data_IF_673807636021
#
_entry.id   IF_673807636021
#
_cell.length_a   1.000
_cell.length_b   1.000
_cell.length_c   1.000
_cell.angle_alpha   90.00
_cell.angle_beta   90.00
_cell.angle_gamma   90.00
#
_symmetry.space_group_name_H-M   'P 1'
#
loop_
_entity.id
_entity.type
_entity.pdbx_description
1 polymer ?
#
# COMPACT_ATOMS: atom_id res chain seq x y z
N UNK A 1 36.86 5.68 -34.17
CA UNK A 1 37.65 5.14 -32.97
C UNK A 1 37.20 4.22 -32.63
N UNK A 2 37.83 3.03 -31.34
CA UNK A 2 37.31 1.88 -31.04
C UNK A 2 36.36 2.20 -30.13
N UNK A 3 34.79 1.89 -30.36
CA UNK A 3 33.63 2.07 -29.79
C UNK A 3 33.72 2.51 -28.43
N UNK A 4 34.15 1.47 -27.69
CA UNK A 4 34.16 1.28 -25.85
C UNK A 4 34.97 2.84 -26.05
N UNK A 5 35.98 2.86 -26.61
CA UNK A 5 36.88 4.26 -25.86
C UNK A 5 36.03 5.45 -25.52
N UNK A 6 35.15 5.33 -27.28
CA UNK A 6 34.95 6.49 -27.58
C UNK A 6 33.91 7.07 -26.73
N UNK A 7 32.95 6.02 -26.57
CA UNK A 7 31.73 6.08 -25.64
C UNK A 7 32.03 6.32 -24.14
N UNK A 8 32.78 5.60 -23.93
CA UNK A 8 33.49 5.80 -22.24
C UNK A 8 34.00 6.97 -22.25
N UNK A 9 34.69 7.74 -23.05
CA UNK A 9 35.44 9.31 -22.69
C UNK A 9 33.74 10.18 -23.03
N UNK A 10 33.17 9.93 -23.82
CA UNK A 10 31.81 10.97 -23.75
C UNK A 10 31.56 11.06 -22.62
N UNK A 11 30.41 9.64 -22.32
CA UNK A 11 30.02 9.25 -21.37
C UNK A 11 30.53 9.92 -19.54
N UNK A 12 31.74 9.98 -19.43
CA UNK A 12 32.47 10.85 -18.68
C UNK A 12 32.57 12.44 -18.75
N UNK A 13 33.34 12.92 -20.03
CA UNK A 13 33.58 13.78 -20.33
C UNK A 13 32.32 15.04 -20.70
N UNK A 14 30.92 14.54 -21.11
CA UNK A 14 29.94 15.40 -21.79
C UNK A 14 29.08 15.94 -20.91
N UNK A 15 28.75 17.01 -20.54
CA UNK A 15 28.14 17.90 -19.99
C UNK A 15 26.49 17.28 -19.58
N UNK A 16 25.75 17.43 -18.67
CA UNK A 16 24.10 17.04 -18.63
C UNK A 16 23.53 18.18 -19.29
N UNK A 17 22.83 17.50 -20.27
CA UNK A 17 21.88 17.97 -21.37
C UNK A 17 22.52 18.23 -22.75
N UNK A 18 24.23 17.65 -22.97
CA UNK A 18 24.59 17.54 -23.95
C UNK A 18 24.09 16.09 -25.04
N UNK A 19 23.91 16.43 -26.44
CA UNK A 19 24.07 15.60 -27.56
C UNK A 19 24.88 15.29 -28.12
N UNK A 20 25.41 14.43 -28.40
CA UNK A 20 26.65 13.95 -29.43
C UNK A 20 25.94 12.99 -30.48
N UNK A 21 26.10 13.15 -31.68
CA UNK A 21 25.99 11.96 -32.31
C UNK A 21 27.20 11.42 -32.66
N UNK A 22 27.43 9.92 -32.69
CA UNK A 22 28.05 8.59 -33.25
C UNK A 22 27.36 7.99 -34.53
N UNK A 23 28.38 7.57 -35.50
CA UNK A 23 28.31 7.03 -36.68
C UNK A 23 28.92 5.47 -36.48
N UNK A 24 28.16 4.66 -37.16
CA UNK A 24 28.62 2.65 -36.70
C UNK A 24 29.80 3.24 -38.50
N UNK A 25 30.85 2.38 -38.74
CA UNK A 25 31.03 2.09 -39.83
C UNK A 25 30.45 1.78 -41.37
N UNK A 26 28.86 1.46 -40.94
CA UNK A 26 27.79 1.41 -42.26
C UNK A 26 27.09 2.49 -42.25
N UNK A 27 27.68 3.82 -41.73
CA UNK A 27 26.87 5.38 -41.34
C UNK A 27 25.65 5.03 -40.67
N UNK A 28 25.04 4.55 -39.90
CA UNK A 28 24.36 4.32 -39.17
C UNK A 28 24.50 5.34 -37.92
N UNK A 29 23.54 6.35 -37.83
CA UNK A 29 23.78 7.33 -36.79
C UNK A 29 22.87 6.67 -35.48
N UNK A 30 23.57 7.30 -34.74
CA UNK A 30 23.68 7.03 -33.00
C UNK A 30 23.34 8.10 -32.20
N UNK A 31 22.40 8.90 -31.76
CA UNK A 31 22.18 9.96 -31.11
C UNK A 31 22.19 10.07 -29.60
N UNK A 32 23.11 10.37 -28.81
CA UNK A 32 23.57 10.06 -27.35
C UNK A 32 23.27 11.38 -26.76
N UNK A 33 22.13 11.67 -25.89
CA UNK A 33 21.77 12.32 -24.68
C UNK A 33 22.32 12.31 -23.30
N UNK A 34 22.99 13.19 -22.87
CA UNK A 34 23.55 12.54 -21.55
C UNK A 34 22.40 13.73 -20.90
N UNK A 35 21.66 12.95 -20.09
CA UNK A 35 20.62 13.39 -19.18
C UNK A 35 21.03 13.70 -17.99
N UNK A 36 21.86 13.50 -17.31
CA UNK A 36 21.85 13.97 -15.90
C UNK A 36 23.89 13.19 -15.71
N UNK A 37 24.37 13.45 -14.68
CA UNK A 37 26.24 13.10 -15.20
C UNK A 37 26.12 11.81 -14.66
N UNK A 38 24.85 11.28 -14.06
CA UNK A 38 24.80 9.36 -13.97
C UNK A 38 24.42 8.52 -14.90
N UNK A 39 23.67 9.46 -15.82
CA UNK A 39 22.82 8.52 -16.98
C UNK A 39 22.47 9.27 -18.36
N UNK A 40 22.99 8.21 -19.41
CA UNK A 40 22.62 8.36 -21.05
C UNK A 40 21.74 7.76 -21.82
N UNK A 41 21.34 7.93 -22.56
CA UNK A 41 20.03 7.81 -23.32
C UNK A 41 20.48 7.94 -24.33
N UNK A 42 20.42 6.46 -25.57
CA UNK A 42 20.76 6.57 -27.19
C UNK A 42 20.04 6.23 -27.26
N UNK A 43 19.50 6.91 -28.83
CA UNK A 43 18.41 6.88 -29.90
C UNK A 43 19.34 6.39 -31.16
N UNK A 44 18.73 4.89 -31.80
CA UNK A 44 19.36 4.73 -33.24
C UNK A 44 18.19 3.87 -33.98
N UNK A 45 18.13 4.47 -35.15
CA UNK A 45 17.12 4.30 -36.02
C UNK A 45 17.54 2.97 -37.05
N UNK A 46 16.59 2.32 -37.22
CA UNK A 46 17.08 1.02 -37.98
C UNK A 46 15.39 0.68 -38.81
N UNK A 47 15.65 0.51 -40.08
CA UNK A 47 14.19 0.06 -40.65
C UNK A 47 13.03 0.97 -40.11
N UNK A 48 13.21 2.19 -40.64
CA UNK A 48 12.00 3.37 -39.62
C UNK A 48 11.89 3.57 -38.39
N UNK A 49 12.10 2.66 -37.67
CA UNK A 49 11.65 2.60 -35.94
C UNK A 49 12.91 2.64 -35.16
N UNK A 50 12.98 3.64 -34.22
CA UNK A 50 13.82 4.36 -33.50
C UNK A 50 13.55 3.38 -32.05
N UNK A 51 14.83 2.71 -32.18
CA UNK A 51 15.12 2.65 -30.29
C UNK A 51 15.80 3.44 -29.65
N UNK A 52 15.48 3.51 -28.44
CA UNK A 52 15.41 4.26 -26.90
C UNK A 52 16.36 3.30 -25.92
N UNK A 53 17.62 3.52 -26.20
CA UNK A 53 18.51 2.75 -24.72
C UNK A 53 19.01 3.94 -23.40
N UNK A 54 18.76 2.90 -22.40
CA UNK A 54 18.95 4.19 -21.75
C UNK A 54 19.85 3.24 -20.71
N UNK A 55 20.85 4.05 -20.28
CA UNK A 55 21.82 3.54 -19.24
C UNK A 55 22.13 4.01 -17.83
N UNK A 56 22.03 3.84 -16.41
CA UNK A 56 22.61 4.56 -15.56
C UNK A 56 23.94 3.76 -15.36
N UNK A 57 24.73 5.00 -14.35
CA UNK A 57 25.88 4.40 -14.05
C UNK A 57 26.44 5.20 -13.03
N UNK A 58 27.75 5.26 -12.49
CA UNK A 58 28.86 5.87 -11.61
C UNK A 58 30.14 5.81 -11.91
N UNK A 59 31.04 6.58 -11.43
CA UNK A 59 32.50 6.81 -11.49
C UNK A 59 33.15 5.32 -11.47
N UNK A 60 32.29 4.39 -10.88
CA UNK A 60 32.90 2.68 -10.17
C UNK A 60 32.21 1.80 -11.87
N UNK A 61 31.06 2.22 -12.47
CA UNK A 61 30.15 1.37 -13.22
C UNK A 61 30.32 1.94 -14.84
N UNK A 62 30.66 3.15 -14.71
CA UNK A 62 30.77 3.53 -16.28
C UNK A 62 31.24 2.53 -17.66
N UNK A 63 32.23 1.37 -17.35
CA UNK A 63 32.87 0.58 -18.11
C UNK A 63 31.92 -0.19 -18.45
N UNK A 64 30.57 -0.31 -17.41
CA UNK A 64 29.82 -2.04 -17.37
C UNK A 64 28.77 -0.98 -18.32
N UNK A 65 28.12 -0.61 -18.12
CA UNK A 65 26.92 0.35 -19.05
C UNK A 65 27.45 1.19 -20.53
N UNK A 66 28.86 1.12 -20.19
CA UNK A 66 29.41 1.22 -21.70
C UNK A 66 29.44 0.01 -22.67
N UNK A 67 29.08 -1.19 -22.40
CA UNK A 67 29.28 -2.77 -22.47
C UNK A 67 28.14 -3.12 -23.01
N UNK A 68 27.27 -2.60 -21.65
CA UNK A 68 25.70 -2.96 -21.83
C UNK A 68 25.50 -2.29 -22.98
N UNK A 69 25.55 -0.96 -22.79
CA UNK A 69 25.15 0.02 -24.11
C UNK A 69 25.42 -0.44 -25.43
N UNK A 70 26.95 -0.81 -25.75
CA UNK A 70 27.61 -1.58 -27.36
C UNK A 70 26.25 -3.09 -27.40
N UNK A 71 26.15 -3.61 -26.58
CA UNK A 71 25.71 -4.84 -26.34
C UNK A 71 24.57 -4.95 -27.00
N UNK A 72 23.28 -4.23 -26.30
CA UNK A 72 22.05 -3.89 -26.43
C UNK A 72 22.09 -2.82 -28.35
N UNK A 73 22.91 -2.06 -28.70
CA UNK A 73 22.74 -1.71 -29.46
C UNK A 73 23.42 -2.46 -31.30
N UNK A 74 24.38 -3.56 -30.27
CA UNK A 74 24.88 -4.53 -31.37
C UNK A 74 23.67 -5.64 -31.90
N UNK A 75 23.07 -5.85 -30.66
CA UNK A 75 21.62 -6.43 -30.71
C UNK A 75 20.78 -6.19 -31.47
N UNK A 76 20.79 -4.78 -31.76
CA UNK A 76 19.55 -4.20 -32.83
C UNK A 76 19.63 -4.01 -34.01
N UNK A 77 21.00 -3.39 -33.95
CA UNK A 77 21.73 -3.50 -35.35
C UNK A 77 21.67 -4.72 -36.07
N UNK A 78 21.85 -5.50 -35.18
CA UNK A 78 22.41 -7.14 -36.12
C UNK A 78 23.91 -6.96 -36.84
N UNK A 79 24.95 -6.34 -35.80
CA UNK A 79 25.87 -5.99 -36.08
C UNK A 79 26.91 -5.55 -35.56
N UNK A 80 28.24 -6.63 -35.36
CA UNK A 80 29.31 -6.14 -34.04
C UNK A 80 29.59 -4.34 -34.44
N UNK A 81 29.69 -3.57 -33.26
CA UNK A 81 29.91 -2.06 -33.37
C UNK A 81 31.44 -2.06 -32.75
N UNK A 82 32.45 -2.48 -33.44
CA UNK A 82 33.72 -2.47 -32.84
C UNK A 82 34.43 -0.80 -33.18
N UNK A 83 33.88 -0.21 -33.39
CA UNK A 83 34.40 1.15 -34.24
C UNK A 83 32.88 2.12 -34.33
N UNK A 84 33.27 3.44 -33.67
CA UNK A 84 32.12 4.62 -33.69
C UNK A 84 33.21 5.71 -34.08
N UNK A 85 32.26 6.71 -34.66
CA UNK A 85 32.76 7.76 -35.13
C UNK A 85 32.09 9.26 -34.99
N UNK A 86 32.67 10.46 -34.40
CA UNK A 86 31.75 11.41 -34.05
C UNK A 86 31.21 12.05 -35.29
N UNK A 87 30.20 12.07 -35.55
CA UNK A 87 29.28 12.81 -36.88
C UNK A 87 28.88 14.24 -36.23
N UNK A 88 29.05 15.66 -37.09
CA UNK A 88 28.26 16.59 -36.77
C UNK A 88 26.83 16.88 -37.44
N UNK A 89 26.08 15.61 -38.03
CA UNK A 89 24.67 15.61 -37.65
C UNK A 89 23.85 14.42 -37.95
N UNK A 90 22.79 14.12 -37.31
CA UNK A 90 22.18 12.70 -37.56
C UNK A 90 21.14 13.62 -38.28
N UNK A 91 20.51 12.58 -39.83
CA UNK A 91 19.15 12.83 -40.59
C UNK A 91 18.32 11.58 -39.68
N UNK A 92 17.14 11.31 -39.18
CA UNK A 92 16.42 10.31 -39.14
C UNK A 92 15.57 10.23 -40.23
N UNK A 93 15.33 10.57 -41.10
CA UNK A 93 14.41 10.67 -42.50
C UNK A 93 13.32 9.62 -42.24
N UNK A 94 12.66 9.21 -42.16
CA UNK A 94 11.12 8.32 -42.34
C UNK A 94 10.90 7.04 -40.75
N UNK A 95 11.97 7.39 -39.70
CA UNK A 95 11.99 6.99 -38.37
C UNK A 95 10.57 8.10 -37.64
N UNK A 96 10.04 7.39 -37.06
CA UNK A 96 8.32 7.30 -36.51
C UNK A 96 9.02 6.49 -35.17
N UNK A 97 8.64 6.91 -33.89
CA UNK A 97 8.51 6.25 -32.53
C UNK A 97 7.41 5.50 -33.16
N UNK A 98 7.45 3.89 -33.55
CA UNK A 98 6.32 3.28 -33.57
C UNK A 98 5.38 2.92 -32.05
N UNK A 99 4.60 3.95 -32.31
CA UNK A 99 3.43 3.54 -31.08
C UNK A 99 2.51 3.01 -30.97
N UNK A 100 2.92 1.32 -31.11
CA UNK A 100 2.19 -0.02 -31.46
C UNK A 100 1.33 0.28 -29.64
N UNK A 101 0.29 -0.15 -30.85
CA UNK A 101 -1.14 -0.58 -30.07
C UNK A 101 -1.04 -1.95 -29.69
N UNK A 102 -0.96 -2.28 -28.29
CA UNK A 102 -0.88 -3.38 -27.74
C UNK A 102 -1.42 -4.29 -28.13
N UNK A 103 -0.56 -4.94 -29.31
CA UNK A 103 -1.43 -6.58 -29.49
C UNK A 103 0.04 -7.31 -30.20
N UNK A 104 0.03 -8.67 -28.99
CA UNK A 104 0.68 -9.89 -29.13
C UNK A 104 1.46 -9.85 -29.93
N UNK A 105 3.01 -10.10 -29.12
CA UNK A 105 3.93 -11.15 -29.81
C UNK A 105 3.39 -12.49 -28.86
N UNK A 106 3.19 -13.69 -29.95
CA UNK A 106 3.19 -14.96 -29.45
C UNK A 106 4.64 -15.46 -28.70
N UNK A 107 4.82 -14.60 -27.76
CA UNK A 107 5.88 -15.48 -26.41
C UNK A 107 5.84 -17.13 -26.57
N UNK A 108 6.51 -17.82 -26.55
CA UNK A 108 6.06 -19.65 -25.72
C UNK A 108 5.64 -18.48 -24.81
N UNK A 109 4.70 -19.26 -24.64
CA UNK A 109 3.73 -18.88 -22.82
C UNK A 109 4.48 -20.33 -22.15
N UNK A 110 5.49 -18.99 -21.02
CA UNK A 110 5.89 -19.59 -19.98
C UNK A 110 4.51 -19.10 -19.50
N UNK A 111 3.46 -19.95 -19.14
CA UNK A 111 2.21 -19.73 -18.31
C UNK A 111 2.21 -18.21 -17.51
N UNK A 112 1.82 -17.60 -18.15
CA UNK A 112 1.06 -16.38 -17.72
C UNK A 112 0.81 -16.42 -16.42
N UNK A 113 0.89 -16.53 -15.56
CA UNK A 113 0.13 -16.93 -14.13
C UNK A 113 -1.45 -16.32 -14.34
N UNK A 114 -2.14 -16.77 -14.52
CA UNK A 114 -3.42 -16.67 -14.63
C UNK A 114 -3.73 -15.51 -13.60
N UNK A 115 -4.25 -14.65 -14.23
CA UNK A 115 -4.71 -12.96 -13.47
C UNK A 115 -5.97 -13.97 -12.75
N UNK A 116 -5.46 -14.33 -11.51
CA UNK A 116 -6.58 -14.81 -10.61
C UNK A 116 -7.61 -13.97 -10.65
N UNK A 117 -8.95 -14.52 -10.97
CA UNK A 117 -9.91 -13.27 -11.30
C UNK A 117 -10.04 -12.70 -9.58
N UNK A 118 -9.68 -11.42 -9.13
CA UNK A 118 -9.81 -11.00 -7.91
C UNK A 118 -11.13 -11.11 -7.17
N UNK A 119 -12.20 -11.18 -8.35
CA UNK A 119 -13.83 -11.60 -7.37
C UNK A 119 -13.83 -13.02 -6.99
N UNK A 120 -12.72 -13.73 -7.63
CA UNK A 120 -12.91 -15.28 -7.32
C UNK A 120 -12.01 -15.14 -6.52
N UNK A 121 -11.15 -14.48 -5.67
CA UNK A 121 -10.54 -14.61 -4.83
C UNK A 121 -11.29 -13.65 -3.47
N UNK A 122 -12.04 -13.14 -3.67
CA UNK A 122 -12.94 -12.51 -2.64
C UNK A 122 -13.55 -13.58 -2.11
N UNK A 123 -14.26 -14.38 -3.24
CA UNK A 123 -15.48 -15.07 -2.67
C UNK A 123 -14.59 -16.22 -2.08
N UNK A 124 -13.47 -16.93 -2.24
CA UNK A 124 -12.70 -17.77 -1.41
C UNK A 124 -12.16 -17.61 -0.54
N UNK A 125 -11.99 -16.05 0.08
CA UNK A 125 -11.72 -15.46 1.14
C UNK A 125 -12.77 -15.60 1.83
N UNK A 126 -14.56 -15.35 1.50
CA UNK A 126 -15.33 -15.06 2.49
C UNK A 126 -15.82 -16.44 3.09
N UNK A 127 -14.92 -17.56 2.02
CA UNK A 127 -15.42 -18.90 2.91
C UNK A 127 -14.96 -19.12 4.55
N UNK A 128 -16.07 -19.53 5.03
CA UNK A 128 -16.07 -19.28 6.54
C UNK A 128 -15.02 -20.63 6.96
N UNK A 129 -14.13 -20.19 8.01
CA UNK A 129 -13.41 -22.13 8.39
C UNK A 129 -14.49 -22.42 9.28
N UNK A 130 -14.24 -24.03 9.44
CA UNK A 130 -14.95 -24.29 10.59
C UNK A 130 -15.30 -24.15 11.76
N UNK A 131 -14.29 -23.39 12.34
CA UNK A 131 -14.48 -22.61 13.44
C UNK A 131 -14.13 -21.30 13.13
N UNK A 132 -14.44 -19.86 14.01
CA UNK A 132 -13.81 -18.75 13.44
C UNK A 132 -14.91 -17.97 14.55
N UNK A 133 -13.93 -16.54 14.97
CA UNK A 133 -14.42 -15.61 16.00
C UNK A 133 -15.18 -14.44 15.11
N UNK A 134 -16.08 -13.81 15.73
CA UNK A 134 -17.16 -13.02 15.19
C UNK A 134 -17.33 -11.81 16.13
N UNK A 135 -16.75 -10.45 15.36
CA UNK A 135 -16.93 -8.97 15.94
C UNK A 135 -18.59 -8.98 15.43
N UNK A 136 -19.59 -8.28 16.57
CA UNK A 136 -20.36 -8.42 16.17
C UNK A 136 -20.47 -6.34 15.52
N UNK A 137 -21.35 -6.17 14.80
CA UNK A 137 -21.16 -4.95 14.03
C UNK A 137 -22.72 -3.87 13.95
N UNK A 138 -23.44 -4.59 13.63
CA UNK A 138 -24.85 -4.04 13.79
C UNK A 138 -26.33 -5.18 13.20
N UNK A 139 -27.37 -4.97 13.91
CA UNK A 139 -28.03 -5.83 12.90
C UNK A 139 -29.07 -5.31 12.02
N UNK A 140 -29.72 -5.74 10.71
CA UNK A 140 -30.08 -5.61 9.51
C UNK A 140 -31.24 -6.61 9.48
N UNK A 141 -32.32 -5.95 9.33
CA UNK A 141 -33.16 -7.25 8.53
C UNK A 141 -33.42 -8.45 9.68
N UNK A 142 -33.16 -8.49 10.75
CA UNK A 142 -33.20 -9.12 11.79
C UNK A 142 -31.74 -10.50 11.93
N UNK A 143 -31.12 -10.15 10.86
CA UNK A 143 -29.36 -10.87 10.76
C UNK A 143 -28.71 -9.70 11.78
N UNK A 144 -27.84 -10.18 12.44
CA UNK A 144 -26.64 -9.78 12.37
C UNK A 144 -25.36 -9.93 11.42
N UNK A 145 -24.98 -8.79 10.97
CA UNK A 145 -23.57 -8.36 10.16
C UNK A 145 -22.43 -8.17 11.24
N UNK A 146 -21.77 -8.92 11.21
CA UNK A 146 -19.67 -9.27 12.05
C UNK A 146 -19.22 -9.40 10.97
N UNK A 147 -17.65 -9.27 11.29
CA UNK A 147 -16.26 -9.52 11.41
C UNK A 147 -16.25 -10.43 11.83
N UNK A 148 -15.40 -11.27 10.62
CA UNK A 148 -14.81 -12.60 10.76
C UNK A 148 -13.68 -12.37 11.29
N UNK A 149 -13.13 -12.43 12.43
CA UNK A 149 -11.10 -12.45 12.42
C UNK A 149 -10.74 -13.26 11.93
N UNK A 150 -10.75 -14.22 11.57
CA UNK A 150 -9.95 -15.58 10.70
C UNK A 150 -9.58 -15.12 8.87
N UNK A 151 -10.63 -14.07 8.58
CA UNK A 151 -10.27 -13.60 7.28
C UNK A 151 -10.64 -12.10 6.73
N UNK A 152 -11.08 -11.51 7.94
CA UNK A 152 -11.34 -10.12 8.36
C UNK A 152 -13.02 -9.78 6.90
N UNK A 153 -13.38 -10.69 6.81
CA UNK A 153 -14.66 -10.59 6.41
C UNK A 153 -15.92 -10.43 6.72
N UNK A 154 -16.88 -9.84 6.27
CA UNK A 154 -18.43 -9.40 6.70
C UNK A 154 -19.26 -10.74 6.01
N UNK A 155 -19.77 -11.37 7.36
CA UNK A 155 -20.52 -12.04 6.98
C UNK A 155 -22.20 -11.80 7.86
N UNK A 156 -22.98 -12.38 7.66
CA UNK A 156 -24.55 -12.35 8.16
C UNK A 156 -24.78 -13.65 9.24
N UNK A 157 -25.45 -13.71 10.28
CA UNK A 157 -25.85 -14.46 11.42
C UNK A 157 -27.20 -14.94 11.46
N UNK A 158 -27.73 -15.37 11.59
CA UNK A 158 -29.18 -15.59 12.01
C UNK A 158 -29.09 -15.35 13.30
N UNK A 159 -28.48 -15.70 14.06
CA UNK A 159 -28.79 -15.40 15.82
C UNK A 159 -27.82 -14.12 16.22
N UNK A 160 -28.17 -12.89 16.74
CA UNK A 160 -27.84 -11.75 17.36
C UNK A 160 -26.73 -12.02 18.85
N UNK A 161 -25.62 -11.39 18.53
CA UNK A 161 -24.59 -11.50 19.79
C UNK A 161 -24.35 -9.79 19.81
N UNK A 162 -23.98 -10.06 21.01
CA UNK A 162 -23.84 -8.49 21.68
C UNK A 162 -22.33 -8.68 21.93
N UNK A 163 -21.18 -9.37 21.73
CA UNK A 163 -19.91 -9.09 22.24
C UNK A 163 -19.13 -10.18 21.10
N UNK A 164 -17.62 -9.90 20.95
CA UNK A 164 -16.67 -11.09 20.11
C UNK A 164 -17.14 -12.31 21.12
N UNK A 165 -17.05 -12.84 19.83
CA UNK A 165 -18.05 -14.44 20.02
C UNK A 165 -17.34 -15.69 19.68
N UNK A 166 -17.00 -16.75 19.75
CA UNK A 166 -16.55 -17.89 19.27
C UNK A 166 -17.69 -18.95 18.21
N UNK A 167 -17.54 -19.04 17.30
CA UNK A 167 -18.62 -19.69 16.60
C UNK A 167 -18.16 -20.99 16.29
N UNK A 168 -18.76 -22.16 16.62
CA UNK A 168 -18.47 -23.64 16.27
C UNK A 168 -19.62 -24.40 16.12
N UNK A 169 -20.08 -24.74 14.54
CA UNK A 169 -20.98 -25.12 14.47
C UNK A 169 -22.53 -24.68 14.75
N UNK A 170 -23.35 -24.78 15.42
CA UNK A 170 -24.16 -24.07 16.33
C UNK A 170 -24.47 -23.28 17.27
N UNK A 171 -23.07 -23.62 18.23
CA UNK A 171 -22.73 -23.41 19.08
C UNK A 171 -22.34 -21.39 19.09
N UNK A 172 -22.16 -20.51 19.85
CA UNK A 172 -21.97 -19.29 19.58
C UNK A 172 -21.30 -18.91 21.36
N UNK A 173 -20.41 -18.47 20.95
CA UNK A 173 -19.87 -18.25 22.95
C UNK A 173 -19.26 -17.20 23.15
N UNK A 174 -19.06 -16.17 23.67
CA UNK A 174 -18.55 -15.32 24.37
C UNK A 174 -16.94 -15.82 24.84
N UNK A 175 -16.36 -14.46 23.67
CA UNK A 175 -14.61 -14.27 24.29
C UNK A 175 -13.99 -12.91 24.21
N UNK A 176 -13.08 -13.13 25.12
CA UNK A 176 -12.35 -11.71 26.08
C UNK A 176 -10.76 -11.42 25.36
N UNK A 177 -11.07 -11.21 24.15
CA UNK A 177 -9.68 -10.68 23.81
C UNK A 177 -8.80 -9.92 24.30
N UNK A 178 -7.28 -9.86 24.49
CA UNK A 178 -6.99 -8.40 24.62
C UNK A 178 -7.18 -7.48 23.78
N UNK A 179 -7.57 -6.09 24.46
CA UNK A 179 -8.00 -5.11 23.52
C UNK A 179 -6.84 -4.26 22.74
N UNK A 180 -5.59 -4.63 23.05
CA UNK A 180 -4.65 -4.35 22.36
C UNK A 180 -4.25 -5.18 21.07
N UNK A 181 -4.43 -6.37 20.88
CA UNK A 181 -4.73 -6.78 19.89
C UNK A 181 -5.84 -7.19 19.32
N UNK A 182 -7.12 -6.79 19.78
CA UNK A 182 -8.37 -6.42 19.04
C UNK A 182 -7.76 -5.23 18.15
N UNK A 183 -7.34 -4.17 18.67
CA UNK A 183 -6.56 -2.79 18.22
C UNK A 183 -5.87 -2.82 17.06
N UNK A 184 -4.86 -3.57 17.53
CA UNK A 184 -3.85 -3.83 15.98
C UNK A 184 -4.86 -4.64 14.55
N UNK A 185 -5.36 -5.68 15.05
CA UNK A 185 -6.21 -6.37 13.48
C UNK A 185 -6.91 -4.88 13.18
N UNK A 186 -8.08 -4.61 13.73
CA UNK A 186 -8.99 -3.80 13.61
C UNK A 186 -9.13 -2.36 12.87
N UNK A 187 -7.01 -1.74 13.40
CA UNK A 187 -6.29 -0.56 12.69
C UNK A 187 -5.97 -1.41 10.82
N UNK A 188 -6.02 -2.26 11.10
CA UNK A 188 -5.37 -2.75 9.29
C UNK A 188 -6.49 -2.58 8.33
N UNK A 189 -8.03 -2.64 8.65
CA UNK A 189 -9.13 -2.33 8.10
C UNK A 189 -9.38 -1.12 7.44
N UNK A 190 -8.72 -0.94 5.89
CA UNK A 190 -9.28 0.51 6.22
C UNK A 190 -10.10 0.56 4.38
N UNK A 191 -10.32 2.26 4.11
CA UNK A 191 -11.46 2.61 3.65
C UNK A 191 -10.24 3.14 1.96
N UNK A 192 -10.86 3.03 0.98
CA UNK A 192 -10.47 3.35 -0.10
C UNK A 192 -11.60 4.30 -0.60
N UNK A 193 -11.51 5.99 -0.82
CA UNK A 193 -12.89 6.50 -1.12
C UNK A 193 -13.19 6.13 -2.41
N UNK A 194 -12.66 5.55 -3.37
CA UNK A 194 -12.80 5.29 -4.93
C UNK A 194 -13.71 3.83 -5.17
N UNK A 195 -12.85 2.59 -4.04
CA UNK A 195 -13.08 1.21 -4.27
C UNK A 195 -13.44 0.59 -2.85
N UNK A 196 -14.04 0.89 -1.88
CA UNK A 196 -13.87 0.43 -0.69
C UNK A 196 -12.81 -0.31 0.48
N UNK A 197 -13.44 -1.17 0.43
CA UNK A 197 -12.55 -2.30 1.14
C UNK A 197 -13.17 -3.84 0.52
N UNK A 198 -12.02 -4.32 -0.17
CA UNK A 198 -12.37 -5.98 -0.90
C UNK A 198 -12.94 -6.77 0.05
N UNK A 199 -12.52 -7.02 1.00
CA UNK A 199 -12.83 -8.03 2.40
C UNK A 199 -13.82 -7.46 3.35
N UNK A 200 -13.73 -6.72 3.71
CA UNK A 200 -14.68 -5.92 4.55
C UNK A 200 -16.37 -4.95 4.07
N UNK A 201 -16.22 -6.16 2.74
CA UNK A 201 -17.85 -5.48 2.55
C UNK A 201 -18.44 -6.52 2.06
N UNK A 202 -19.67 -6.26 2.54
CA UNK A 202 -20.96 -7.44 2.11
C UNK A 202 -22.05 -6.42 1.45
N UNK A 203 -22.78 -6.83 0.61
CA UNK A 203 -23.71 -5.87 0.06
C UNK A 203 -23.27 -4.54 -0.24
N UNK A 204 -23.90 -3.88 0.70
CA UNK A 204 -24.01 -1.93 0.41
C UNK A 204 -23.17 -1.90 2.00
N UNK A 205 -22.95 -2.69 2.63
CA UNK A 205 -22.11 -2.91 4.04
C UNK A 205 -20.47 -2.48 3.88
N UNK A 206 -19.89 -1.74 4.57
CA UNK A 206 -18.28 -1.59 4.13
C UNK A 206 -18.28 -1.12 5.59
N UNK A 207 -17.38 -1.95 6.69
CA UNK A 207 -16.76 -2.22 7.59
C UNK A 207 -15.50 -1.67 7.59
N UNK A 208 -14.85 -0.09 8.20
CA UNK A 208 -13.05 0.40 8.37
C UNK A 208 -12.99 0.95 9.52
N UNK A 209 -11.76 1.07 9.74
CA UNK A 209 -11.06 1.60 10.78
C UNK A 209 -10.88 3.20 10.24
N UNK A 210 -10.54 4.24 10.88
CA UNK A 210 -10.25 5.84 10.11
C UNK A 210 -10.10 6.53 11.50
N UNK A 211 -9.17 7.06 11.36
CA UNK A 211 -8.63 7.99 12.40
C UNK A 211 -9.33 9.56 11.68
N UNK A 212 -9.79 10.30 12.72
CA UNK A 212 -10.20 11.67 12.99
C UNK A 212 -10.14 12.86 13.54
N UNK A 213 -10.01 14.18 13.14
CA UNK A 213 -10.24 15.16 14.41
C UNK A 213 -11.42 15.71 14.67
N UNK A 214 -12.24 15.64 15.79
CA UNK A 214 -13.78 15.88 15.32
C UNK A 214 -14.05 17.14 15.82
N UNK A 215 -14.57 17.63 14.69
CA UNK A 215 -14.81 19.27 14.46
C UNK A 215 -16.82 19.50 15.04
N UNK A 216 -17.04 18.70 15.36
CA UNK A 216 -18.59 19.17 16.33
C UNK A 216 -19.32 18.76 15.43
N UNK A 217 -20.68 18.79 16.27
CA UNK A 217 -21.87 18.74 15.59
C UNK A 217 -22.66 19.84 14.09
N UNK A 218 -22.63 18.97 13.41
CA UNK A 218 -23.35 19.70 12.40
C UNK A 218 -25.08 19.76 11.78
N UNK A 219 -25.63 19.22 12.83
CA UNK A 219 -27.46 18.22 12.64
C UNK A 219 -27.43 16.77 12.76
N UNK A 220 -28.32 16.60 12.32
CA UNK A 220 -29.27 15.12 12.50
C UNK A 220 -29.35 14.50 10.59
N UNK A 221 -28.99 13.62 10.96
CA UNK A 221 -29.22 12.42 9.70
C UNK A 221 -30.21 10.92 9.62
N UNK A 222 -30.16 10.35 9.23
CA UNK A 222 -31.10 9.10 9.23
C UNK A 222 -29.91 7.89 9.26
N UNK A 223 -29.92 6.78 9.90
CA UNK A 223 -29.40 5.42 9.42
C UNK A 223 -30.63 4.49 9.97
N UNK A 224 -30.96 3.42 9.53
CA UNK A 224 -32.06 2.37 9.70
C UNK A 224 -33.12 3.05 10.35
N UNK A 225 -33.37 4.05 9.44
CA UNK A 225 -34.38 4.61 10.08
C UNK A 225 -34.87 5.39 11.30
N UNK A 226 -33.13 5.46 12.07
CA UNK A 226 -33.07 6.37 13.44
C UNK A 226 -32.86 7.32 12.86
N UNK A 227 -33.18 8.52 13.43
CA UNK A 227 -32.12 9.77 13.86
C UNK A 227 -30.89 10.01 14.20
N UNK A 228 -29.88 10.32 13.53
CA UNK A 228 -28.52 10.18 14.52
C UNK A 228 -27.92 11.67 14.44
N UNK A 229 -27.08 11.73 15.45
CA UNK A 229 -26.65 13.11 14.93
C UNK A 229 -25.70 13.01 14.00
N UNK A 230 -25.39 14.41 13.07
CA UNK A 230 -24.53 14.45 12.28
C UNK A 230 -22.99 15.14 12.87
N UNK A 231 -22.22 15.03 12.63
CA UNK A 231 -20.55 15.38 13.12
C UNK A 231 -19.95 15.26 11.04
N UNK A 232 -19.53 16.67 11.76
CA UNK A 232 -18.24 17.00 10.70
C UNK A 232 -16.65 16.37 11.60
N UNK A 233 -15.76 15.70 10.65
CA UNK A 233 -14.37 15.32 11.11
C UNK A 233 -13.46 15.78 9.93
N UNK A 234 -12.12 15.77 10.56
CA UNK A 234 -10.90 16.16 9.19
C UNK A 234 -10.02 14.81 9.37
N UNK A 235 -10.90 13.62 8.90
CA UNK A 235 -10.27 12.58 8.26
C UNK A 235 -8.91 12.86 7.61
N UNK A 236 -8.33 11.86 7.74
CA UNK A 236 -6.65 11.93 6.67
C UNK A 236 -6.83 10.67 5.82
N UNK A 237 -5.71 10.81 4.90
CA UNK A 237 -5.57 9.71 3.69
C UNK A 237 -4.10 9.94 3.58
N UNK A 238 -3.90 8.49 3.16
CA UNK A 238 -2.17 8.31 3.20
C UNK A 238 -2.60 6.79 2.03
N UNK A 239 -1.13 6.81 1.51
CA UNK A 239 -0.96 5.86 0.40
C UNK A 239 0.41 5.22 0.43
N UNK A 240 0.86 4.30 -0.14
CA UNK A 240 1.70 3.26 -0.23
C UNK A 240 3.23 3.92 0.29
N UNK A 241 3.48 5.21 -0.60
CA UNK A 241 4.69 5.94 -0.47
C UNK A 241 4.57 7.34 0.90
N UNK A 242 3.62 6.86 1.93
CA UNK A 242 3.40 7.69 2.67
C UNK A 242 3.15 9.10 3.22
N UNK A 243 2.02 8.93 1.52
CA UNK A 243 1.42 10.37 1.98
C UNK A 243 0.67 10.84 2.70
N UNK A 244 -0.03 12.06 3.28
CA UNK A 244 -0.64 12.45 3.88
C UNK A 244 -1.53 13.45 3.78
N UNK A 245 -2.66 13.25 3.52
CA UNK A 245 -3.84 14.79 3.17
C UNK A 245 -4.98 14.64 3.94
N UNK A 246 -5.04 16.12 4.69
CA UNK A 246 -6.79 15.72 5.05
C UNK A 246 -7.88 15.66 4.17
N UNK A 247 -8.42 15.54 4.88
CA UNK A 247 -10.15 15.38 3.81
C UNK A 247 -11.37 15.48 5.42
N UNK A 248 -12.05 16.49 4.92
CA UNK A 248 -12.95 16.69 5.29
C UNK A 248 -14.46 15.96 5.14
N UNK A 249 -14.68 15.03 6.15
CA UNK A 249 -16.42 14.45 6.12
C UNK A 249 -16.90 14.04 6.65
N UNK A 250 -18.03 14.24 6.46
CA UNK A 250 -19.81 14.00 7.40
C UNK A 250 -20.00 12.64 7.69
N UNK A 251 -20.71 12.30 9.28
CA UNK A 251 -20.68 10.99 9.42
C UNK A 251 -21.48 11.33 10.49
N UNK A 252 -22.23 10.29 10.92
CA UNK A 252 -23.69 9.84 11.83
C UNK A 252 -22.24 9.10 13.33
N UNK A 253 -22.85 9.82 14.28
CA UNK A 253 -22.15 9.56 15.58
C UNK A 253 -23.21 9.64 16.88
N UNK A 254 -23.24 8.67 17.71
CA UNK A 254 -24.24 9.34 18.63
C UNK A 254 -23.33 9.30 20.03
N UNK A 255 -21.88 9.37 19.80
CA UNK A 255 -20.98 9.61 20.89
C UNK A 255 -20.66 11.14 21.23
N UNK A 256 -20.54 11.62 22.37
CA UNK A 256 -20.11 12.70 22.56
C UNK A 256 -18.59 12.95 22.84
N UNK A 257 -18.38 13.14 21.51
CA UNK A 257 -16.41 12.85 21.29
C UNK A 257 -16.49 14.73 22.09
N UNK A 258 -15.06 15.07 22.85
CA UNK A 258 -14.43 16.22 22.55
C UNK A 258 -14.34 17.04 21.13
N UNK A 259 -14.72 18.42 21.05
CA UNK A 259 -14.61 18.78 20.21
C UNK A 259 -13.18 19.03 19.84
N UNK A 260 -12.40 19.02 18.60
CA UNK A 260 -10.91 18.87 18.57
C UNK A 260 -10.61 17.78 19.53
N UNK A 261 -11.18 16.44 19.43
CA UNK A 261 -10.25 15.25 20.39
C UNK A 261 -9.63 14.63 18.93
N UNK A 262 -8.86 13.59 18.93
CA UNK A 262 -8.01 12.71 18.12
C UNK A 262 -8.74 11.34 18.16
N UNK A 263 -9.29 10.88 16.85
CA UNK A 263 -9.86 9.61 17.64
C UNK A 263 -9.78 8.29 16.12
N UNK A 264 -9.80 7.35 16.65
CA UNK A 264 -9.77 6.89 15.75
C UNK A 264 -11.10 5.65 16.25
N UNK A 265 -12.43 5.78 14.96
CA UNK A 265 -13.75 5.40 14.54
C UNK A 265 -13.61 3.83 13.80
N UNK A 266 -14.48 3.38 14.46
CA UNK A 266 -14.97 2.14 13.93
C UNK A 266 -16.17 2.27 12.92
N UNK A 267 -15.89 2.14 11.68
CA UNK A 267 -17.18 2.83 10.52
C UNK A 267 -17.57 1.68 9.87
N UNK A 268 -19.29 1.72 9.46
CA UNK A 268 -19.63 1.29 8.54
C UNK A 268 -19.87 2.66 7.26
N UNK A 269 -19.76 2.51 6.28
CA UNK A 269 -20.22 2.92 4.97
C UNK A 269 -21.54 2.11 4.14
N UNK A 270 -22.39 2.44 4.26
CA UNK A 270 -23.77 2.01 3.61
C UNK A 270 -24.03 2.25 2.46
N UNK A 271 -22.84 2.99 1.72
CA UNK A 271 -22.84 2.92 0.26
C UNK A 271 -23.56 4.60 0.18
N UNK A 272 -23.99 5.78 1.47
CA UNK A 272 -24.29 6.70 1.33
C UNK A 272 -23.52 7.37 2.37
N UNK A 273 -23.43 6.75 3.80
CA UNK A 273 -23.40 7.73 4.84
C UNK A 273 -22.23 6.72 5.54
N UNK A 274 -21.15 7.69 6.22
CA UNK A 274 -20.46 7.31 7.25
C UNK A 274 -20.96 6.70 8.33
N UNK A 275 -21.09 6.14 8.93
CA UNK A 275 -21.59 5.67 10.68
C UNK A 275 -20.52 5.10 11.43
N UNK A 276 -20.38 5.94 12.55
CA UNK A 276 -19.73 5.48 13.47
C UNK A 276 -20.23 4.05 14.50
N UNK A 277 -19.47 3.22 14.29
CA UNK A 277 -20.02 2.17 15.44
C UNK A 277 -19.46 2.03 17.04
N UNK A 278 -18.34 2.90 16.85
CA UNK A 278 -17.62 2.98 18.29
C UNK A 278 -16.07 3.44 17.70
N UNK A 279 -15.17 3.12 18.83
CA UNK A 279 -13.49 3.49 18.88
C UNK A 279 -13.30 4.31 19.92
N UNK A 280 -12.22 5.02 20.07
CA UNK A 280 -11.38 5.47 21.49
C UNK A 280 -10.81 6.72 20.75
N UNK A 281 -10.25 7.14 22.07
CA UNK A 281 -9.36 8.44 21.95
C UNK A 281 -7.85 7.93 22.06
N UNK A 282 -7.23 8.22 20.57
CA UNK A 282 -6.06 7.59 20.82
C UNK A 282 -4.84 8.51 21.46
N UNK A 283 -5.06 9.46 22.09
CA UNK A 283 -3.95 10.47 22.55
C UNK A 283 -4.25 9.51 24.11
N UNK A 284 -5.42 9.51 25.02
CA UNK A 284 -5.85 9.01 25.91
C UNK A 284 -5.32 7.17 26.08
N UNK A 285 -5.68 6.71 24.72
CA UNK A 285 -4.87 5.42 24.62
C UNK A 285 -3.52 5.07 24.90
N UNK A 286 -2.58 5.78 24.13
CA UNK A 286 -1.55 5.91 24.17
C UNK A 286 -0.73 6.59 25.57
N UNK A 287 -1.26 7.02 26.27
CA UNK A 287 -0.56 7.59 27.57
C UNK A 287 -0.79 6.74 28.27
N UNK A 288 -1.87 6.03 28.43
CA UNK A 288 -2.24 4.78 28.91
C UNK A 288 -1.72 3.44 28.79
N UNK A 289 -0.72 3.71 27.71
CA UNK A 289 -0.10 2.13 27.27
C UNK A 289 -0.65 0.69 26.40
N UNK A 290 -2.32 1.25 26.27
CA UNK A 290 -2.90 0.43 25.60
C UNK A 290 -3.15 0.58 24.32
N UNK A 291 -2.52 1.26 23.64
CA UNK A 291 -2.44 1.53 21.93
C UNK A 291 -1.67 2.66 21.53
N UNK A 292 -0.54 2.82 21.10
CA UNK A 292 -0.17 3.70 20.90
C UNK A 292 0.02 4.42 19.27
N UNK A 293 0.37 5.25 19.54
CA UNK A 293 0.07 6.36 18.20
C UNK A 293 0.78 5.52 16.76
N UNK A 294 2.41 5.29 17.24
CA UNK A 294 3.02 4.68 16.08
C UNK A 294 2.81 2.88 16.06
N UNK A 295 1.97 2.19 17.13
CA UNK A 295 1.31 1.07 16.85
C UNK A 295 0.15 1.21 15.61
N UNK A 296 -0.92 2.06 15.71
CA UNK A 296 -1.80 2.66 15.34
C UNK A 296 -1.74 2.95 13.77
N UNK A 297 -0.63 4.06 13.84
CA UNK A 297 0.43 4.34 11.82
C UNK A 297 0.41 2.78 11.54
N UNK A 298 1.11 2.26 11.93
CA UNK A 298 1.93 0.68 10.89
C UNK A 298 0.80 0.43 10.72
N UNK A 299 0.07 -0.26 12.14
CA UNK A 299 -0.95 -1.01 11.82
C UNK A 299 -2.38 -0.68 10.71
N UNK A 300 -2.18 0.68 10.51
CA UNK A 300 -2.95 1.35 8.89
C UNK A 300 -2.08 1.10 8.11
N UNK A 301 -0.54 1.32 7.96
CA UNK A 301 0.12 1.25 6.73
C UNK A 301 0.01 -0.07 6.15
N UNK A 302 -0.11 -1.12 6.90
CA UNK A 302 -0.29 -2.44 5.89
C UNK A 302 -1.05 -2.70 4.99
N UNK A 303 -2.26 -1.59 5.29
CA UNK A 303 -3.19 -1.97 4.03
C UNK A 303 -2.89 -1.77 2.22
N UNK A 304 -1.48 -0.82 2.61
CA UNK A 304 -0.75 -0.80 1.19
C UNK A 304 0.43 -1.09 1.36
N UNK A 305 1.08 -2.33 1.62
CA UNK A 305 2.14 -3.35 2.12
C UNK A 305 2.18 -4.31 0.88
N UNK A 306 2.76 -5.11 0.57
CA UNK A 306 3.40 -5.79 -0.27
C UNK A 306 4.22 -7.05 0.27
N UNK A 307 4.20 -8.21 -0.01
CA UNK A 307 4.41 -9.46 0.50
C UNK A 307 4.91 -9.25 2.12
N UNK A 308 3.98 -9.01 3.21
CA UNK A 308 4.57 -8.88 4.46
C UNK A 308 5.77 -8.11 5.09
N UNK A 309 5.97 -6.94 4.07
CA UNK A 309 6.98 -5.39 3.96
C UNK A 309 6.74 -4.54 3.85
N UNK A 310 7.29 -3.86 4.16
CA UNK A 310 6.76 -2.25 4.61
C UNK A 310 8.16 -1.56 4.20
N UNK A 311 8.24 -0.66 3.18
CA UNK A 311 9.29 0.33 2.92
C UNK A 311 9.93 1.03 3.93
N UNK A 312 10.92 1.27 5.29
CA UNK A 312 11.14 1.75 5.89
C UNK A 312 10.81 3.10 5.74
N UNK A 313 11.48 3.75 4.40
CA UNK A 313 11.37 5.12 4.00
C UNK A 313 10.02 5.67 3.84
N UNK A 314 8.92 5.28 3.39
CA UNK A 314 7.85 4.90 3.24
C UNK A 314 7.15 5.21 4.30
N UNK A 315 6.95 4.89 5.40
CA UNK A 315 6.67 4.43 7.13
C UNK A 315 7.59 5.73 7.58
N UNK A 316 8.48 5.71 7.56
CA UNK A 316 8.80 7.16 8.33
C UNK A 316 8.47 8.73 7.57
N UNK A 317 8.40 8.60 6.39
CA UNK A 317 7.90 9.76 5.56
C UNK A 317 6.25 9.93 6.50
N UNK A 318 5.77 8.60 6.52
CA UNK A 318 4.15 8.92 7.32
C UNK A 318 4.07 9.50 8.47
N UNK A 319 5.32 8.85 9.16
CA UNK A 319 5.12 9.42 10.41
C UNK A 319 5.43 10.89 10.21
N UNK A 320 6.47 11.32 9.38
CA UNK A 320 7.41 12.80 9.59
C UNK A 320 5.67 13.95 8.84
N UNK A 321 4.82 13.18 7.92
CA UNK A 321 3.96 13.98 7.49
C UNK A 321 2.49 14.22 8.38
N UNK A 322 2.54 12.69 9.80
CA UNK A 322 1.67 12.55 10.42
C UNK A 322 1.69 13.99 11.68
N UNK A 323 3.18 13.45 12.39
CA UNK A 323 3.65 14.90 13.23
C UNK A 323 3.59 16.23 12.71
N UNK A 324 3.98 16.42 11.60
CA UNK A 324 3.39 17.81 11.30
C UNK A 324 2.02 18.15 10.59
N UNK A 325 1.36 17.76 10.38
CA UNK A 325 0.07 17.54 10.06
C UNK A 325 -1.07 17.81 10.90
N UNK A 326 -0.63 16.64 11.80
CA UNK A 326 -1.95 16.31 12.87
C UNK A 326 -1.19 16.74 14.41
N UNK A 327 0.11 16.85 14.79
CA UNK A 327 0.32 17.01 15.87
C UNK A 327 1.10 18.10 16.41
N UNK A 328 2.15 18.43 15.29
CA UNK A 328 3.14 20.07 15.51
C UNK A 328 2.13 21.19 15.42
N UNK A 329 0.83 20.75 14.88
CA UNK A 329 0.38 22.18 14.35
C UNK A 329 -1.38 21.81 14.89
N UNK A 330 -1.39 20.41 15.76
CA UNK A 330 -2.58 20.75 16.27
C UNK A 330 -2.65 19.98 17.64
N UNK A 331 -3.33 18.82 17.95
CA UNK A 331 -3.69 18.40 19.06
C UNK A 331 -2.44 17.52 19.58
N UNK A 332 -1.61 17.48 20.66
CA UNK A 332 -0.63 16.36 21.07
C UNK A 332 0.94 16.75 20.92
N UNK A 333 1.19 17.87 21.23
CA UNK A 333 2.30 18.45 20.65
C UNK A 333 3.64 17.97 21.52
N UNK A 334 2.84 17.52 23.13
CA UNK A 334 3.86 16.66 23.87
C UNK A 334 4.35 15.43 23.28
N UNK A 335 3.60 14.52 22.23
CA UNK A 335 3.93 13.43 22.13
C UNK A 335 5.34 13.65 20.80
N UNK A 336 5.57 14.87 20.35
CA UNK A 336 6.47 14.88 18.98
C UNK A 336 7.80 13.80 19.50
N UNK A 337 8.11 14.01 20.15
CA UNK A 337 9.59 13.35 20.88
C UNK A 337 8.97 12.01 20.37
N UNK A 338 8.27 11.42 21.00
CA UNK A 338 8.19 9.93 21.34
C UNK A 338 7.39 9.58 19.89
N UNK A 339 6.75 10.21 18.99
CA UNK A 339 6.36 9.37 17.98
C UNK A 339 7.52 9.47 17.12
N UNK A 340 8.67 10.56 17.12
CA UNK A 340 9.80 10.84 16.22
C UNK A 340 10.73 9.53 16.48
N UNK A 341 10.61 8.98 17.46
CA UNK A 341 12.42 8.07 18.01
C UNK A 341 11.69 6.81 17.48
N UNK A 342 11.85 6.14 16.03
CA UNK A 342 11.11 5.42 15.38
C UNK A 342 12.03 4.04 15.34
N UNK A 343 13.46 3.95 15.72
CA UNK A 343 14.30 3.05 15.58
C UNK A 343 14.15 2.11 17.29
N UNK A 344 13.97 2.80 18.06
CA UNK A 344 13.79 1.89 19.26
C UNK A 344 12.38 1.37 19.43
N UNK A 345 11.32 2.29 18.87
CA UNK A 345 9.97 2.02 18.75
C UNK A 345 9.35 0.87 18.37
N UNK A 346 9.93 1.11 17.41
CA UNK A 346 9.39 -0.23 15.79
C UNK A 346 9.68 -1.65 16.63
N UNK A 347 10.55 -1.91 17.86
CA UNK A 347 11.03 -3.09 18.06
C UNK A 347 9.94 -3.16 19.32
N UNK A 348 8.67 -2.09 19.88
CA UNK A 348 8.26 -3.06 20.71
C UNK A 348 6.42 -2.71 20.29
N UNK A 349 6.77 -2.42 18.90
CA UNK A 349 5.32 -2.98 18.20
C UNK A 349 4.83 -4.49 17.88
N UNK A 350 3.94 -5.51 18.56
CA UNK A 350 3.78 -6.46 18.43
C UNK A 350 3.59 -6.92 16.95
N UNK A 351 3.26 -6.15 16.05
CA UNK A 351 2.53 -6.51 14.74
C UNK A 351 4.53 -6.68 13.91
N UNK A 352 5.75 -6.49 14.30
CA UNK A 352 6.84 -6.21 13.76
C UNK A 352 7.92 -7.53 14.34
N UNK A 353 8.19 -7.96 13.14
CA UNK A 353 9.24 -9.16 13.23
C UNK A 353 10.53 -8.88 13.26
N UNK A 354 11.25 -7.79 12.38
CA UNK A 354 12.26 -7.66 12.36
C UNK A 354 12.18 -6.14 11.50
N UNK A 355 13.38 -5.47 11.55
CA UNK A 355 13.65 -3.89 11.16
C UNK A 355 15.28 -4.09 10.39
N UNK A 356 14.69 -3.58 9.11
CA UNK A 356 16.08 -3.57 8.55
C UNK A 356 16.42 -1.93 7.86
N UNK A 357 17.32 -1.64 7.18
CA UNK A 357 17.73 -0.55 6.72
C UNK A 357 16.62 0.38 5.99
N UNK A 358 15.91 -0.96 5.24
CA UNK A 358 15.21 -0.82 4.05
C UNK A 358 13.72 -1.30 4.29
N UNK A 359 13.81 -2.09 4.96
CA UNK A 359 12.31 -2.56 5.09
C UNK A 359 11.97 -3.25 6.76
N UNK A 360 10.44 -3.00 6.84
CA UNK A 360 10.08 -3.43 8.46
C UNK A 360 9.08 -4.43 7.88
N UNK A 361 9.64 -5.51 8.29
CA UNK A 361 9.08 -6.88 8.21
C UNK A 361 8.04 -7.01 9.42
N UNK A 362 6.65 -7.51 8.77
CA UNK A 362 5.74 -7.89 9.77
C UNK A 362 4.90 -8.97 9.57
N UNK A 363 4.00 -9.24 11.08
CA UNK A 363 3.04 -10.62 11.09
C UNK A 363 1.66 -9.90 10.66
N UNK A 364 0.81 -10.65 9.34
CA UNK A 364 -0.57 -10.12 9.23
C UNK A 364 -1.29 -10.36 10.00
N UNK A 365 -2.45 -9.52 9.91
CA UNK A 365 -3.38 -9.45 10.96
C UNK A 365 -4.28 -10.67 11.43
N UNK A 366 -4.35 -11.13 10.14
CA UNK A 366 -5.04 -13.08 10.50
C UNK A 366 -4.33 -13.85 10.76
N UNK A 367 -2.51 -13.54 10.81
CA UNK A 367 -1.81 -14.65 11.67
C UNK A 367 -1.88 -14.23 12.77
N UNK A 368 -1.64 -12.79 13.01
CA UNK A 368 -1.39 -11.88 14.82
C UNK A 368 -2.75 -12.04 15.71
N UNK A 369 -3.87 -12.11 15.17
CA UNK A 369 -4.99 -12.85 15.73
C UNK A 369 -4.98 -14.14 15.54
N UNK A 370 -4.96 -15.11 15.00
CA UNK A 370 -4.82 -16.31 15.28
C UNK A 370 -3.38 -16.90 16.32
N UNK A 371 -2.45 -16.29 16.34
CA UNK A 371 -1.50 -16.57 17.75
C UNK A 371 -1.79 -16.03 18.82
N UNK A 372 -2.28 -14.78 18.55
CA UNK A 372 -2.75 -14.07 20.27
C UNK A 372 -4.08 -14.93 20.63
N UNK A 373 -5.19 -15.15 20.11
CA UNK A 373 -6.15 -15.81 20.57
C UNK A 373 -6.09 -16.85 21.39
N UNK A 374 -4.79 -17.38 21.02
CA UNK A 374 -4.37 -18.74 21.83
C UNK A 374 -3.46 -18.78 22.65
N UNK A 375 -3.21 -17.15 23.05
CA UNK A 375 -2.02 -17.11 23.85
C UNK A 375 -0.18 -17.31 23.34
N UNK A 376 -0.58 -17.09 22.13
CA UNK A 376 1.14 -17.54 21.66
C UNK A 376 1.70 -16.35 21.09
N UNK A 377 3.16 -16.34 20.78
CA UNK A 377 3.62 -15.57 20.27
C UNK A 377 3.38 -14.82 18.42
N UNK A 378 3.35 -14.11 18.29
CA UNK A 378 2.93 -13.97 16.72
C UNK A 378 4.11 -14.01 15.89
N UNK A 379 3.48 -15.28 15.27
CA UNK A 379 3.99 -15.91 13.93
C UNK A 379 3.63 -15.54 12.54
N UNK A 380 4.08 -15.65 11.28
CA UNK A 380 3.20 -15.93 10.06
C UNK A 380 2.90 -16.93 9.88
N UNK A 381 1.41 -17.42 10.11
CA UNK A 381 0.90 -18.54 9.43
C UNK A 381 1.57 -19.45 8.09
N UNK A 382 2.38 -19.85 8.10
CA UNK A 382 3.13 -20.14 6.96
C UNK A 382 3.01 -22.28 6.94
N UNK A 383 2.22 -22.66 8.35
CA UNK A 383 2.07 -24.23 8.01
C UNK A 383 0.96 -24.49 9.05
N UNK A 384 -0.03 -23.12 8.99
CA UNK A 384 -1.18 -22.88 10.28
C UNK A 384 -2.62 -23.00 9.30
N UNK A 385 -3.62 -23.57 10.03
CA UNK A 385 -5.21 -23.80 9.45
C UNK A 385 -5.32 -23.01 8.28
N UNK A 386 -4.82 -21.16 8.72
CA UNK A 386 -5.33 -20.06 8.28
C UNK A 386 -4.52 -19.40 7.15
N UNK A 387 -3.47 -20.72 6.45
CA UNK A 387 -2.50 -20.21 5.51
C UNK A 387 -3.27 -19.91 4.47
N UNK A 388 -3.96 -20.33 3.51
CA UNK A 388 -4.75 -20.27 2.65
C UNK A 388 -5.45 -18.65 2.44
N UNK A 389 -5.82 -18.25 3.93
CA UNK A 389 -6.36 -17.11 4.10
C UNK A 389 -5.48 -16.13 4.08
N UNK A 390 -4.05 -16.20 4.93
CA UNK A 390 -3.32 -15.66 4.71
C UNK A 390 -2.72 -14.92 3.31
N UNK A 391 -2.47 -16.01 2.55
CA UNK A 391 -2.22 -15.87 1.01
C UNK A 391 -3.04 -15.32 0.90
N UNK A 392 -4.44 -15.44 0.58
CA UNK A 392 -5.35 -14.58 -0.30
C UNK A 392 -4.86 -13.26 0.41
N UNK A 393 -5.71 -13.08 1.21
CA UNK A 393 -5.16 -11.70 2.07
C UNK A 393 -4.13 -10.88 1.76
N UNK A 394 -3.23 -11.07 1.38
CA UNK A 394 -1.83 -10.71 0.64
C UNK A 394 -2.17 -10.74 -0.81
N UNK A 395 -2.29 -11.27 -1.67
CA UNK A 395 -2.99 -11.12 -2.99
C UNK A 395 -3.84 -10.23 -3.45
N UNK A 396 -4.97 -10.15 -2.64
CA UNK A 396 -5.88 -9.56 -2.78
C UNK A 396 -5.59 -7.45 -2.46
N UNK A 397 -5.33 -7.45 -1.34
CA UNK A 397 -4.23 -6.67 -0.70
C UNK A 397 -3.88 -5.79 -1.73
N UNK A 398 -2.70 -6.41 -2.27
CA UNK A 398 -1.88 -5.86 -2.94
C UNK A 398 -2.09 -5.09 -4.79
N UNK A 399 -1.83 -3.86 -4.11
CA UNK A 399 -2.70 -2.64 -5.33
C UNK A 399 -3.98 -2.64 -5.03
N UNK A 400 -4.98 -3.02 -4.05
CA UNK A 400 -5.53 -2.38 -4.21
C UNK A 400 -6.00 -1.14 -3.37
N UNK A 401 -5.59 -0.81 -2.69
CA UNK A 401 -5.37 0.46 -1.92
C UNK A 401 -4.93 1.19 -2.67
N UNK A 402 -5.31 2.51 -3.12
CA UNK A 402 -4.18 3.45 -3.82
C UNK A 402 -4.31 4.39 -2.88
N UNK A 403 -5.04 4.96 -2.16
CA UNK A 403 -5.41 5.98 -0.96
C UNK A 403 -6.31 5.39 -0.06
N UNK A 404 -6.07 5.69 0.93
CA UNK A 404 -7.23 4.85 2.06
C UNK A 404 -6.97 5.69 3.39
N UNK A 405 -8.31 5.77 4.08
CA UNK A 405 -8.46 6.64 5.04
C UNK A 405 -7.39 5.58 6.44
N UNK A 406 -6.60 6.87 6.68
CA UNK A 406 -5.60 6.02 7.27
C UNK A 406 -5.96 5.85 9.08
#
# INVERSE_FOLDING_TARGET
MKAYDLLAYLLEHTQPGSIVVVTTPNNIPIMLNKEDEFSVLAYVCKDEDVKKLRETFDKSTIHRAVLDLLTQLSDYLQTQIDELNIANSASFPGCVEKRTPRQREVKREKPRPKKEDIKLLIEQMRTLPEEFDILPLLSHEGKLISLVMQNLSLTTLDKIVKSLSHVKGDAIMPINPDLQTLNYVLSTIKFDLQKGNPLSSFDNFTFFTAMFVDQGDIGEGEFMSKKIPKRSGKFFTSNSKGGLKPIPLEFLDYSKNKKNGLYVGYFIHDGQQFVRLGGFDLLDYHEQGKFTINAYLLSSFLAAQKDFSIEYSAFDKLVSNFVNSVISKGIGAKYVKEVFELENLLYDIQLVKNVTKESINIVDPISFWYYKSKGQDPLLCTECELKDKVELWNKITKGWFREFLL
#
